data_IF_909773825162
#
_entry.id   IF_909773825162
#
_cell.length_a   1.000
_cell.length_b   1.000
_cell.length_c   1.000
_cell.angle_alpha   90.00
_cell.angle_beta   90.00
_cell.angle_gamma   90.00
#
_symmetry.space_group_name_H-M   'P 1'
#
loop_
_entity.id
_entity.type
_entity.pdbx_description
1 polymer ?
#
# COMPACT_ATOMS: atom_id res chain seq x y z
N UNK A 1 4.33 -13.14 29.19
CA UNK A 1 5.42 -14.42 28.73
C UNK A 1 4.86 -15.53 28.82
N UNK A 2 3.90 -15.37 29.89
CA UNK A 2 2.90 -16.85 29.62
C UNK A 2 1.88 -16.87 28.78
N UNK A 3 1.30 -15.46 28.34
CA UNK A 3 0.54 -15.80 26.70
C UNK A 3 0.78 -16.01 26.45
N UNK A 4 1.67 -15.95 25.63
CA UNK A 4 2.47 -16.18 24.38
C UNK A 4 3.09 -17.50 24.37
N UNK A 5 3.27 -18.28 25.45
CA UNK A 5 3.37 -19.46 25.87
C UNK A 5 2.34 -20.68 25.80
N UNK A 6 1.32 -20.05 26.07
CA UNK A 6 -0.40 -20.66 25.56
C UNK A 6 -0.27 -20.36 24.76
N UNK A 7 -0.51 -19.31 23.89
CA UNK A 7 -0.05 -19.14 22.28
C UNK A 7 0.35 -20.07 21.38
N UNK A 8 1.49 -20.37 21.85
CA UNK A 8 2.38 -21.38 21.23
C UNK A 8 1.63 -23.13 21.20
N UNK A 9 1.13 -23.27 22.37
CA UNK A 9 0.22 -24.71 22.74
C UNK A 9 -0.90 -24.68 21.75
N UNK A 10 -1.87 -23.31 21.67
CA UNK A 10 -2.55 -23.00 21.04
C UNK A 10 -2.10 -23.15 19.51
N UNK A 11 -1.06 -22.93 18.83
CA UNK A 11 -1.02 -23.02 17.40
C UNK A 11 -0.33 -24.29 17.12
N UNK A 12 0.29 -25.18 17.75
CA UNK A 12 0.20 -26.48 17.40
C UNK A 12 -0.44 -27.54 17.78
N UNK A 13 -1.56 -27.27 18.88
CA UNK A 13 -2.64 -28.16 19.23
C UNK A 13 -4.02 -27.68 18.54
N UNK A 14 -4.20 -26.62 18.02
CA UNK A 14 -5.69 -26.14 16.87
C UNK A 14 -5.53 -25.08 15.43
N UNK A 15 -3.80 -24.99 15.36
CA UNK A 15 -3.79 -23.98 14.12
C UNK A 15 -3.63 -25.34 12.88
N UNK A 16 -2.27 -25.83 13.49
CA UNK A 16 -1.33 -26.72 12.76
C UNK A 16 -2.30 -28.15 12.27
N UNK A 17 -3.47 -28.48 13.07
CA UNK A 17 -3.99 -29.57 12.67
C UNK A 17 -5.00 -29.32 11.33
N UNK A 18 -4.60 -30.31 10.48
CA UNK A 18 -5.40 -30.27 8.65
C UNK A 18 -4.12 -28.66 8.17
N UNK A 19 -3.35 -28.71 8.22
CA UNK A 19 -2.23 -27.83 7.47
C UNK A 19 -0.76 -28.08 7.83
N UNK A 20 -0.87 -29.51 8.21
CA UNK A 20 0.30 -30.71 7.85
C UNK A 20 1.09 -30.62 6.77
N UNK A 21 0.49 -30.79 5.90
CA UNK A 21 1.03 -30.64 4.23
C UNK A 21 1.17 -29.36 4.11
N UNK A 22 0.68 -28.61 3.99
CA UNK A 22 0.48 -26.56 3.44
C UNK A 22 2.00 -26.64 4.73
N UNK A 23 2.30 -27.14 5.97
CA UNK A 23 4.03 -26.48 6.18
C UNK A 23 5.04 -27.61 6.26
N UNK A 24 4.62 -28.82 5.32
CA UNK A 24 5.67 -29.56 4.83
C UNK A 24 6.16 -29.25 3.35
N UNK A 25 5.33 -28.67 2.80
CA UNK A 25 5.47 -28.01 1.34
C UNK A 25 6.14 -26.54 1.24
N UNK A 26 5.65 -25.65 2.48
CA UNK A 26 6.52 -24.25 2.92
C UNK A 26 7.93 -24.56 2.91
N UNK A 27 8.15 -25.78 4.01
CA UNK A 27 9.44 -25.93 4.55
C UNK A 27 10.24 -26.40 3.53
N UNK A 28 10.17 -26.47 2.16
CA UNK A 28 10.52 -26.55 0.82
C UNK A 28 11.12 -25.84 0.28
N UNK A 29 10.12 -24.13 0.50
CA UNK A 29 10.93 -23.02 -0.15
C UNK A 29 9.05 -22.48 -0.63
N UNK A 30 9.42 -20.64 0.11
CA UNK A 30 8.48 -19.73 -0.09
C UNK A 30 7.94 -19.27 -1.66
N UNK A 31 6.49 -19.09 -1.74
CA UNK A 31 6.55 -18.64 -2.87
C UNK A 31 5.46 -17.22 -2.56
N UNK A 32 5.56 -16.31 -2.11
CA UNK A 32 4.42 -15.71 -1.82
C UNK A 32 4.05 -15.06 -2.98
N UNK A 33 2.94 -13.65 -3.38
CA UNK A 33 2.15 -13.11 -4.08
C UNK A 33 2.57 -12.04 -4.19
N UNK A 34 2.80 -11.70 -2.81
CA UNK A 34 2.40 -9.93 -2.40
C UNK A 34 3.82 -9.82 -1.48
N UNK A 35 4.51 -8.22 -1.66
CA UNK A 35 5.12 -7.70 -0.75
C UNK A 35 4.34 -6.90 0.04
N UNK A 36 4.06 -6.95 1.26
CA UNK A 36 3.27 -6.04 2.18
C UNK A 36 4.63 -5.30 2.68
N UNK A 37 4.31 -3.96 2.67
CA UNK A 37 4.77 -2.97 3.22
C UNK A 37 4.23 -2.45 4.51
N UNK A 38 4.59 -2.63 5.94
CA UNK A 38 3.26 -1.99 6.87
C UNK A 38 3.56 -1.45 7.58
N UNK A 39 3.30 -0.80 8.84
CA UNK A 39 3.85 -0.28 9.91
C UNK A 39 4.02 -1.68 11.13
N UNK A 40 5.47 -0.99 12.17
CA UNK A 40 5.39 -1.73 12.94
C UNK A 40 4.23 -1.94 14.41
N UNK A 41 3.29 -0.62 14.25
CA UNK A 41 2.25 -0.85 15.15
C UNK A 41 1.61 -2.31 15.54
N UNK A 42 1.35 -2.79 16.30
CA UNK A 42 0.84 -3.63 17.35
C UNK A 42 -0.56 -4.08 16.79
N UNK A 43 -1.37 -2.81 16.24
CA UNK A 43 -2.56 -2.91 16.23
C UNK A 43 -2.55 -3.10 14.97
N UNK A 44 -1.88 -3.51 13.62
CA UNK A 44 -1.29 -3.61 12.47
C UNK A 44 -1.38 -5.10 12.42
N UNK A 45 -1.87 -6.10 11.76
CA UNK A 45 -1.45 -7.29 11.56
C UNK A 45 -1.81 -7.53 9.99
N UNK A 46 -0.57 -7.78 8.83
CA UNK A 46 -1.19 -7.75 7.44
C UNK A 46 -1.73 -9.33 6.89
N UNK A 47 -1.21 -10.40 8.12
CA UNK A 47 -2.13 -11.56 7.84
C UNK A 47 -3.57 -11.25 8.31
N UNK A 48 -4.02 -10.95 9.43
CA UNK A 48 -4.73 -11.05 10.24
C UNK A 48 -5.81 -10.01 9.04
N UNK A 49 -5.63 -8.94 8.70
CA UNK A 49 -6.30 -7.72 8.19
C UNK A 49 -7.09 -8.22 6.77
N UNK A 50 -5.88 -9.07 5.83
CA UNK A 50 -5.85 -9.56 4.73
C UNK A 50 -6.72 -11.07 4.63
N UNK A 51 -6.59 -12.08 5.63
CA UNK A 51 -7.37 -13.42 5.79
C UNK A 51 -6.27 -14.34 5.08
N UNK A 52 -4.73 -13.68 4.81
CA UNK A 52 -4.14 -14.44 4.07
C UNK A 52 -3.48 -15.68 4.92
N UNK A 53 -3.38 -16.70 3.76
CA UNK A 53 -2.40 -17.61 4.51
C UNK A 53 -1.18 -17.90 5.18
N UNK A 54 -0.43 -18.23 5.50
CA UNK A 54 0.97 -18.35 5.58
C UNK A 54 1.55 -19.14 4.53
N UNK A 55 2.19 -18.08 3.96
CA UNK A 55 3.31 -18.05 3.02
C UNK A 55 2.47 -17.45 1.76
N UNK A 56 1.41 -16.92 2.50
CA UNK A 56 1.18 -15.91 0.84
C UNK A 56 1.39 -14.54 0.67
N UNK A 57 2.47 -13.85 1.85
CA UNK A 57 2.52 -12.53 2.35
C UNK A 57 4.32 -12.67 2.65
N UNK A 58 5.00 -11.56 1.56
CA UNK A 58 6.13 -11.30 2.15
C UNK A 58 6.26 -10.48 3.06
N UNK A 59 6.83 -9.94 3.89
CA UNK A 59 6.51 -8.52 4.99
C UNK A 59 7.40 -7.72 5.71
N UNK A 60 7.71 -6.46 5.28
CA UNK A 60 7.89 -5.81 5.41
C UNK A 60 7.46 -5.02 6.86
N UNK A 61 8.31 -4.70 8.23
CA UNK A 61 7.61 -3.53 8.85
C UNK A 61 8.32 -2.96 9.78
N UNK A 62 8.04 -1.80 9.50
CA UNK A 62 9.08 -1.00 10.58
C UNK A 62 8.24 1.05 11.22
N UNK A 63 8.54 1.43 11.97
CA UNK A 63 8.14 2.62 12.18
C UNK A 63 7.51 3.74 11.12
N UNK A 64 6.23 3.57 10.99
CA UNK A 64 5.68 4.46 9.70
C UNK A 64 5.41 3.79 8.71
N UNK A 65 5.98 2.17 8.45
CA UNK A 65 5.80 2.07 7.14
C UNK A 65 6.66 2.58 5.91
N UNK A 66 7.87 3.22 6.54
CA UNK A 66 8.81 4.09 5.50
C UNK A 66 9.34 3.47 4.57
N UNK A 67 9.88 3.42 2.96
CA UNK A 67 10.83 3.34 2.69
C UNK A 67 11.55 4.13 2.19
N UNK A 68 12.64 4.02 2.53
CA UNK A 68 13.53 5.26 1.83
C UNK A 68 14.30 5.57 0.46
N UNK A 69 14.75 6.37 -0.25
CA UNK A 69 14.92 6.20 -1.34
C UNK A 69 15.93 5.31 -1.60
N UNK A 70 16.07 4.50 -2.90
CA UNK A 70 17.41 3.90 -3.39
C UNK A 70 18.46 4.38 -2.70
N UNK A 71 19.45 3.44 -2.46
CA UNK A 71 20.60 3.96 -1.52
C UNK A 71 20.90 4.91 -0.46
N UNK A 72 19.40 5.81 -0.29
CA UNK A 72 19.86 6.47 1.42
C UNK A 72 19.89 6.34 2.40
N UNK A 73 19.66 4.96 2.55
CA UNK A 73 20.26 4.10 3.94
C UNK A 73 20.68 2.86 3.45
N UNK A 74 21.12 1.99 4.17
CA UNK A 74 21.99 0.37 3.94
C UNK A 74 21.19 -0.19 5.68
N UNK A 75 19.57 0.08 5.41
CA UNK A 75 18.54 -0.74 6.32
C UNK A 75 18.39 -2.17 5.67
N UNK A 76 17.48 -3.03 6.24
CA UNK A 76 16.74 -4.12 5.79
C UNK A 76 15.61 -3.59 5.08
N UNK A 77 15.25 -2.90 4.43
CA UNK A 77 14.12 -2.48 3.67
C UNK A 77 14.56 -2.68 1.97
N UNK A 78 15.45 -1.97 1.31
CA UNK A 78 16.02 -2.29 0.12
C UNK A 78 16.32 -3.57 -0.39
N UNK A 79 16.84 -4.07 0.76
CA UNK A 79 17.37 -5.33 0.36
C UNK A 79 16.38 -6.99 0.79
N UNK A 80 15.65 -6.23 1.52
CA UNK A 80 14.14 -7.24 1.54
C UNK A 80 13.28 -6.75 0.25
N UNK A 81 13.35 -5.51 -0.35
CA UNK A 81 12.49 -4.96 -2.00
C UNK A 81 13.45 -5.84 -2.63
N UNK A 82 14.79 -5.56 -2.96
CA UNK A 82 15.36 -6.49 -3.57
C UNK A 82 15.31 -8.01 -4.24
N UNK A 83 15.38 -8.31 -2.70
CA UNK A 83 14.85 -10.05 -2.82
C UNK A 83 13.33 -10.46 -3.00
N UNK A 84 12.74 -9.98 -2.92
CA UNK A 84 11.37 -9.48 -3.00
C UNK A 84 10.91 -9.56 -4.92
N UNK A 85 11.48 -8.66 -5.26
CA UNK A 85 11.87 -8.75 -6.97
C UNK A 85 12.44 -9.73 -7.99
N UNK A 86 13.65 -10.02 -7.17
CA UNK A 86 14.41 -10.46 -8.02
C UNK A 86 14.76 -12.24 -7.70
N UNK A 87 14.61 -12.13 -6.43
CA UNK A 87 14.43 -13.98 -5.79
C UNK A 87 13.35 -14.45 -5.77
N UNK A 88 12.41 -13.48 -5.41
CA UNK A 88 11.05 -14.20 -5.54
C UNK A 88 9.72 -14.08 -6.34
N UNK A 89 9.98 -13.32 -7.48
CA UNK A 89 9.58 -12.40 -8.72
C UNK A 89 8.09 -11.87 -8.15
N UNK A 90 8.17 -11.23 -7.16
CA UNK A 90 6.99 -11.04 -6.80
C UNK A 90 5.99 -9.79 -8.02
N UNK A 91 5.18 -9.93 -8.18
CA UNK A 91 4.39 -9.35 -8.83
C UNK A 91 3.28 -7.74 -8.62
N UNK A 92 3.26 -7.99 -6.89
CA UNK A 92 1.82 -7.17 -6.30
C UNK A 92 3.00 -6.69 -4.89
N UNK A 93 2.64 -5.80 -4.73
CA UNK A 93 3.32 -4.25 -3.66
C UNK A 93 2.34 -3.81 -2.96
N UNK A 94 2.04 -3.66 -1.65
CA UNK A 94 1.12 -3.19 -1.29
C UNK A 94 1.71 -2.25 -0.13
N UNK A 95 1.68 -1.07 -0.13
CA UNK A 95 2.20 -0.07 1.13
C UNK A 95 1.05 0.62 1.88
N UNK A 96 0.99 -0.27 2.91
CA UNK A 96 -0.30 0.09 3.80
C UNK A 96 0.52 0.81 5.47
N UNK A 97 -0.52 2.46 5.21
CA UNK A 97 -0.60 3.06 6.29
C UNK A 97 -1.27 2.65 7.21
N UNK A 98 -1.71 3.61 8.23
CA UNK A 98 -2.82 3.14 9.30
C UNK A 98 -3.31 4.67 10.02
N UNK A 99 -4.53 4.94 10.26
CA UNK A 99 -4.62 5.62 11.23
C UNK A 99 -4.16 5.85 12.44
N UNK A 100 -4.31 6.88 12.66
CA UNK A 100 -3.38 7.59 14.41
C UNK A 100 -2.15 6.77 14.58
N UNK A 101 -1.43 6.73 13.34
CA UNK A 101 0.33 6.33 13.40
C UNK A 101 1.02 6.86 14.38
N UNK A 102 2.00 6.06 15.29
CA UNK A 102 2.62 7.36 16.21
C UNK A 102 4.01 7.53 15.17
N UNK A 103 4.30 7.00 14.02
CA UNK A 103 5.17 7.48 13.54
C UNK A 103 5.07 9.17 12.99
N UNK A 104 3.92 9.19 12.52
CA UNK A 104 3.50 10.62 11.82
C UNK A 104 3.10 11.32 12.84
N UNK A 105 2.36 10.84 13.99
CA UNK A 105 2.12 12.17 15.12
C UNK A 105 4.29 11.92 15.48
N UNK A 106 4.84 11.66 15.37
CA UNK A 106 6.11 12.50 15.52
C UNK A 106 6.95 12.78 14.19
N UNK A 107 6.46 12.22 13.21
CA UNK A 107 7.01 13.51 12.25
C UNK A 107 6.02 15.27 12.23
N UNK A 108 4.84 15.22 12.59
CA UNK A 108 4.54 16.30 13.09
C UNK A 108 4.90 17.45 14.19
N UNK A 109 6.29 16.71 14.63
CA UNK A 109 6.62 17.27 16.28
C UNK A 109 7.97 16.72 15.66
N UNK A 110 8.61 16.79 14.37
CA UNK A 110 9.61 16.10 14.48
C UNK A 110 11.33 17.00 15.02
N UNK A 111 10.62 18.34 15.87
CA UNK A 111 11.69 19.48 16.31
C UNK A 111 11.89 18.92 17.50
N UNK A 112 10.66 18.29 18.21
CA UNK A 112 10.70 17.83 19.53
C UNK A 112 11.33 16.45 20.12
N UNK A 113 11.97 15.65 18.71
CA UNK A 113 12.28 14.38 18.93
C UNK A 113 13.93 14.26 18.83
N UNK A 114 14.29 14.98 18.38
CA UNK A 114 15.56 15.13 18.37
C UNK A 114 16.66 14.55 19.44
N UNK A 115 16.31 15.50 20.70
CA UNK A 115 16.90 15.07 21.98
C UNK A 115 16.17 13.37 22.56
N UNK A 116 14.86 13.14 22.28
CA UNK A 116 14.55 12.25 23.14
C UNK A 116 14.50 10.77 22.14
N UNK A 117 14.25 11.04 21.18
CA UNK A 117 14.53 10.07 20.31
C UNK A 117 14.88 10.08 19.11
N UNK A 118 16.08 10.34 19.20
CA UNK A 118 17.09 10.41 18.23
C UNK A 118 17.54 9.43 16.40
N UNK A 119 17.24 8.10 17.07
CA UNK A 119 17.24 7.33 15.90
C UNK A 119 15.75 7.31 14.82
N UNK A 120 14.69 7.55 15.39
CA UNK A 120 13.61 7.61 15.18
C UNK A 120 13.32 9.35 14.53
N UNK A 121 14.33 9.98 14.91
CA UNK A 121 14.20 11.11 14.38
C UNK A 121 15.05 11.53 13.00
N UNK A 122 15.84 10.49 12.84
CA UNK A 122 16.54 10.54 11.59
C UNK A 122 16.04 9.55 10.59
N UNK A 123 15.60 8.37 11.51
CA UNK A 123 14.45 7.61 10.69
C UNK A 123 13.27 8.38 9.85
N UNK A 124 12.94 9.23 10.27
CA UNK A 124 11.73 9.99 9.63
C UNK A 124 12.14 11.06 8.50
N UNK A 125 13.07 11.26 8.34
CA UNK A 125 13.96 12.46 7.52
C UNK A 125 13.58 11.89 6.51
N UNK A 126 13.84 10.40 6.43
CA UNK A 126 12.96 9.85 5.06
C UNK A 126 12.00 9.99 4.49
N UNK A 127 11.02 10.77 4.89
CA UNK A 127 9.49 11.03 4.63
C UNK A 127 9.39 12.13 4.76
N UNK A 128 10.81 13.32 5.16
CA UNK A 128 10.77 14.97 5.76
C UNK A 128 9.42 15.17 4.38
N UNK A 129 9.53 14.74 2.86
CA UNK A 129 8.84 15.15 2.13
C UNK A 129 7.29 15.20 2.01
N UNK A 130 6.83 14.09 2.79
CA UNK A 130 5.45 14.21 3.35
C UNK A 130 5.47 15.04 3.84
N UNK A 131 6.18 15.59 5.01
CA UNK A 131 5.91 16.61 6.48
C UNK A 131 5.55 18.24 5.41
N UNK A 132 6.98 17.98 5.13
CA UNK A 132 7.06 19.49 4.01
C UNK A 132 5.83 20.07 2.93
N UNK A 133 4.92 18.72 2.31
CA UNK A 133 3.65 18.84 1.73
C UNK A 133 2.76 19.55 2.64
N UNK A 134 2.21 18.56 3.53
CA UNK A 134 1.17 18.99 4.60
C UNK A 134 1.44 20.45 5.11
N UNK A 135 2.81 20.91 5.67
CA UNK A 135 3.18 22.03 6.61
C UNK A 135 2.88 23.18 5.33
N UNK A 136 3.38 22.69 4.15
CA UNK A 136 3.21 24.26 3.03
C UNK A 136 2.26 24.51 2.37
N UNK A 137 1.16 23.08 2.02
CA UNK A 137 0.23 23.42 1.70
C UNK A 137 -0.99 22.82 2.54
N UNK A 138 -0.94 22.55 3.73
CA UNK A 138 -2.21 22.14 4.78
C UNK A 138 -1.89 22.77 6.38
N UNK A 139 -1.02 23.76 6.44
CA UNK A 139 -1.17 24.55 7.63
C UNK A 139 -2.25 24.78 8.74
N UNK A 140 -3.55 24.71 7.98
CA UNK A 140 -4.70 25.16 8.66
C UNK A 140 -5.54 24.90 9.21
N UNK A 141 -5.22 22.96 8.67
CA UNK A 141 -5.96 21.61 9.43
C UNK A 141 -5.55 21.84 10.36
N UNK A 142 -6.74 21.36 11.08
CA UNK A 142 -6.71 20.88 12.95
C UNK A 142 -5.59 19.71 12.93
N UNK A 143 -5.54 19.41 13.92
CA UNK A 143 -4.01 18.53 14.21
C UNK A 143 -4.85 16.73 14.03
N UNK A 144 -6.05 16.65 14.16
CA UNK A 144 -6.55 15.52 13.86
C UNK A 144 -6.56 15.11 12.10
N UNK A 145 -6.95 16.33 11.47
CA UNK A 145 -7.10 16.31 9.99
C UNK A 145 -5.87 16.47 9.45
N UNK A 146 -4.99 16.87 9.53
CA UNK A 146 -3.41 17.09 9.38
C UNK A 146 -2.79 15.51 9.20
N UNK A 147 -3.08 14.69 10.89
CA UNK A 147 -2.48 13.47 11.04
C UNK A 147 -3.36 12.67 9.44
N UNK A 148 -4.24 12.40 9.55
CA UNK A 148 -5.14 11.98 8.78
C UNK A 148 -4.28 12.11 7.15
N UNK A 149 -4.53 13.37 6.61
CA UNK A 149 -3.36 13.75 5.72
C UNK A 149 -2.27 12.94 5.29
N UNK A 150 -1.36 13.22 6.28
CA UNK A 150 0.28 12.57 6.67
C UNK A 150 -0.07 11.42 6.72
N UNK A 151 -0.70 10.84 6.69
CA UNK A 151 -0.75 9.23 7.03
C UNK A 151 -1.06 9.11 5.55
N UNK A 152 -2.16 9.73 4.71
CA UNK A 152 -2.12 9.15 3.20
C UNK A 152 -1.06 9.77 2.17
N UNK A 153 -0.57 10.74 2.57
CA UNK A 153 0.62 11.56 1.77
C UNK A 153 1.95 10.65 2.03
N UNK A 154 2.16 10.17 3.21
CA UNK A 154 3.45 9.21 3.03
C UNK A 154 3.47 7.80 2.90
N UNK A 155 2.04 7.26 2.48
CA UNK A 155 1.79 6.67 1.46
C UNK A 155 1.94 6.73 0.29
N UNK A 156 1.68 7.97 -0.46
CA UNK A 156 1.98 8.07 -1.76
C UNK A 156 3.70 8.36 -1.84
N UNK A 157 4.06 9.18 -0.65
CA UNK A 157 6.01 9.20 -0.67
C UNK A 157 6.33 7.99 -0.83
N UNK A 158 6.38 6.91 -0.41
CA UNK A 158 6.86 5.24 -0.42
C UNK A 158 6.64 5.13 -1.45
N UNK A 159 5.01 4.96 -2.06
CA UNK A 159 5.26 4.88 -3.91
C UNK A 159 6.35 5.18 -4.28
N UNK A 160 6.69 6.39 -4.24
CA UNK A 160 7.48 7.37 -5.15
C UNK A 160 8.56 6.87 -4.87
N UNK A 161 8.94 6.49 -3.41
CA UNK A 161 10.51 5.72 -3.22
C UNK A 161 10.70 4.93 -3.54
N UNK A 162 9.53 3.51 -3.58
CA UNK A 162 9.94 2.28 -4.04
C UNK A 162 10.09 2.36 -5.81
N UNK A 163 9.10 3.55 -6.62
CA UNK A 163 9.79 3.72 -8.05
C UNK A 163 11.15 3.93 -8.04
N UNK A 164 12.19 4.58 -7.12
CA UNK A 164 13.58 4.10 -7.44
C UNK A 164 14.62 3.82 -7.30
N UNK A 165 13.73 2.24 -6.99
CA UNK A 165 14.70 0.85 -6.74
C UNK A 165 14.88 0.48 -8.41
N UNK A 166 16.08 0.30 -8.83
CA UNK A 166 16.71 -0.30 -10.26
C UNK A 166 15.94 -1.48 -10.47
N UNK A 167 15.15 -2.62 -9.43
CA UNK A 167 14.35 -3.92 -10.10
C UNK A 167 12.72 -3.69 -9.68
N UNK A 168 12.37 -2.90 -9.16
CA UNK A 168 11.13 -2.52 -8.77
C UNK A 168 11.18 -1.58 -10.35
N UNK A 169 11.58 -0.35 -10.72
CA UNK A 169 11.41 0.14 -11.96
C UNK A 169 11.79 -0.55 -13.20
N UNK A 170 12.63 -1.82 -13.17
CA UNK A 170 12.53 -2.68 -13.85
C UNK A 170 11.00 -3.15 -14.52
N UNK A 171 10.65 -3.77 -13.44
CA UNK A 171 9.18 -4.73 -13.37
C UNK A 171 7.80 -3.78 -13.82
N UNK A 172 7.92 -2.38 -13.08
CA UNK A 172 7.07 -1.36 -13.71
C UNK A 172 6.75 -1.60 -15.21
N UNK A 173 8.20 -0.76 -15.69
CA UNK A 173 8.44 -0.85 -17.19
C UNK A 173 7.95 -2.05 -18.12
N UNK A 174 8.08 -2.82 -17.42
CA UNK A 174 7.99 -4.38 -17.95
C UNK A 174 6.51 -4.87 -17.77
N UNK A 175 5.97 -4.03 -17.56
CA UNK A 175 4.12 -4.49 -17.30
C UNK A 175 4.04 -5.56 -16.28
N UNK A 176 4.86 -5.89 -15.15
CA UNK A 176 4.94 -7.00 -14.39
C UNK A 176 4.99 -6.99 -12.54
N UNK A 177 4.59 -5.74 -12.38
CA UNK A 177 4.28 -5.44 -10.74
C UNK A 177 3.31 -4.26 -11.06
N UNK A 178 2.72 -4.21 -9.98
CA UNK A 178 1.44 -2.94 -9.41
C UNK A 178 1.85 -3.26 -8.52
N UNK A 179 1.68 -1.82 -7.70
CA UNK A 179 1.41 -1.39 -6.78
C UNK A 179 0.60 -0.08 -6.57
N UNK A 180 0.38 -0.88 -4.85
CA UNK A 180 -1.04 -0.39 -4.03
C UNK A 180 -0.62 0.33 -2.77
N UNK A 181 -1.39 1.67 -2.70
CA UNK A 181 -1.37 2.32 -1.33
C UNK A 181 -2.56 1.85 -0.61
N UNK A 182 -2.44 2.02 0.42
CA UNK A 182 -3.40 0.87 1.52
C UNK A 182 -3.59 2.17 2.55
N UNK A 183 -4.73 2.37 3.44
CA UNK A 183 -5.10 2.86 4.36
C UNK A 183 -5.65 2.26 5.29
N UNK A 184 -5.46 1.16 6.43
CA UNK A 184 -5.99 0.79 7.55
C UNK A 184 -6.76 1.42 8.32
N UNK A 185 -7.55 1.67 8.70
CA UNK A 185 -8.62 2.51 9.69
C UNK A 185 -8.77 1.76 11.04
N UNK A 186 -7.84 2.00 12.02
CA UNK A 186 -8.42 1.45 13.73
C UNK A 186 -9.34 1.32 13.87
N UNK A 187 -10.04 2.72 14.09
CA UNK A 187 -11.14 2.52 14.89
C UNK A 187 -12.52 1.96 14.10
N UNK A 188 -12.55 1.59 12.60
CA UNK A 188 -13.42 0.95 12.32
C UNK A 188 -13.30 -0.19 11.55
N UNK A 189 -11.80 -0.58 11.43
CA UNK A 189 -11.38 -2.06 10.53
C UNK A 189 -11.57 -2.22 9.52
N UNK A 190 -11.38 -0.91 8.80
CA UNK A 190 -11.75 -0.80 7.09
C UNK A 190 -10.00 -0.39 6.32
N UNK A 191 -10.33 -0.82 5.59
CA UNK A 191 -9.05 -0.94 4.30
C UNK A 191 -9.58 0.06 3.14
N UNK A 192 -9.05 1.01 3.24
CA UNK A 192 -9.17 2.21 1.95
C UNK A 192 -7.98 1.64 1.02
N UNK A 193 -8.17 2.09 -0.66
CA UNK A 193 -7.23 1.39 -1.09
C UNK A 193 -7.00 3.34 -1.79
N UNK A 194 -5.93 3.41 -2.40
CA UNK A 194 -5.57 4.56 -3.62
C UNK A 194 -6.33 4.45 -4.77
N UNK A 195 -6.97 4.72 -5.19
CA UNK A 195 -7.19 5.27 -6.57
C UNK A 195 -6.34 6.18 -7.47
N UNK A 196 -5.84 6.02 -8.87
CA UNK A 196 -5.39 6.64 -9.08
C UNK A 196 -6.33 7.49 -10.45
N UNK A 197 -7.76 7.29 -10.55
CA UNK A 197 -8.17 7.92 -11.26
C UNK A 197 -8.70 8.85 -10.73
N UNK A 198 -9.58 8.45 -9.37
CA UNK A 198 -10.13 9.63 -8.50
C UNK A 198 -9.23 10.48 -7.32
N UNK A 199 -7.87 10.22 -7.93
CA UNK A 199 -6.70 10.58 -6.52
C UNK A 199 -7.27 10.58 -5.23
N UNK A 200 -7.93 9.21 -5.20
CA UNK A 200 -8.27 9.52 -3.93
C UNK A 200 -8.50 8.01 -2.96
N UNK A 201 -8.58 7.96 -1.38
CA UNK A 201 -8.70 6.63 -0.87
C UNK A 201 -10.28 6.11 -0.72
N UNK A 202 -10.40 5.22 -1.90
CA UNK A 202 -11.91 4.62 -1.85
C UNK A 202 -11.61 2.90 -1.23
N UNK A 203 -13.22 2.43 -0.71
CA UNK A 203 -12.86 1.08 -0.06
C UNK A 203 -12.77 0.38 -1.15
N UNK A 204 -11.79 -0.58 -1.08
CA UNK A 204 -10.79 -1.61 -2.41
C UNK A 204 -11.74 -2.46 -3.26
N UNK A 205 -13.00 -3.16 -2.83
CA UNK A 205 -14.14 -3.48 -3.27
C UNK A 205 -14.75 -2.67 -4.36
N UNK A 206 -14.57 -1.23 -4.18
CA UNK A 206 -15.11 -0.61 -5.64
C UNK A 206 -14.80 -1.18 -6.90
N UNK A 207 -13.44 -1.59 -6.69
CA UNK A 207 -12.98 -2.06 -8.09
C UNK A 207 -12.90 -3.55 -8.41
N UNK A 208 -13.58 -4.05 -7.16
CA UNK A 208 -14.01 -6.09 -7.61
C UNK A 208 -15.20 -5.84 -8.16
N UNK A 209 -16.21 -5.14 -8.25
CA UNK A 209 -17.67 -4.85 -8.54
C UNK A 209 -16.96 -4.49 -10.25
N UNK A 210 -16.50 -3.40 -10.81
CA UNK A 210 -16.28 -3.00 -11.63
C UNK A 210 -15.75 -3.46 -12.83
N UNK A 211 -14.81 -4.73 -12.55
CA UNK A 211 -14.03 -5.47 -13.18
C UNK A 211 -14.90 -6.95 -13.39
N UNK A 212 -15.81 -7.26 -12.36
CA UNK A 212 -17.32 -7.72 -12.84
C UNK A 212 -17.77 -7.76 -13.94
N UNK A 213 -18.42 -6.20 -13.99
CA UNK A 213 -19.23 -6.02 -14.75
C UNK A 213 -18.90 -5.71 -16.44
N UNK A 214 -17.39 -5.49 -16.72
CA UNK A 214 -16.60 -6.06 -17.89
C UNK A 214 -16.19 -6.97 -18.38
N UNK A 215 -16.65 -7.88 -17.19
CA UNK A 215 -16.17 -9.35 -17.63
C UNK A 215 -17.97 -9.84 -18.44
N UNK A 216 -17.66 -9.31 -19.23
CA UNK A 216 -18.66 -10.42 -20.93
C UNK A 216 -19.12 -11.82 -20.11
N UNK A 217 -19.97 -11.86 -19.58
CA UNK A 217 -20.54 -13.75 -19.30
C UNK A 217 -20.64 -14.30 -20.71
N UNK A 218 -19.50 -15.27 -20.69
CA UNK A 218 -18.97 -16.46 -21.17
C UNK A 218 -20.28 -17.54 -21.29
N UNK A 219 -21.55 -17.34 -21.51
CA UNK A 219 -22.35 -17.78 -21.68
C UNK A 219 -22.17 -19.54 -22.03
N UNK A 220 -22.20 -20.34 -21.36
CA UNK A 220 -22.27 -21.92 -21.47
C UNK A 220 -23.93 -22.01 -22.02
N UNK A 221 -23.64 -22.89 -23.90
CA UNK A 221 -25.12 -23.23 -24.16
C UNK A 221 -25.44 -24.03 -23.84
N UNK A 222 -27.17 -24.14 -23.44
CA UNK A 222 -28.20 -25.13 -23.52
C UNK A 222 -28.46 -25.69 -22.21
N UNK A 223 -30.05 -25.37 -21.69
CA UNK A 223 -31.16 -26.51 -21.69
C UNK A 223 -31.99 -26.01 -20.11
N UNK A 224 -33.05 -25.21 -20.85
CA UNK A 224 -34.10 -25.43 -19.83
C UNK A 224 -34.29 -25.32 -18.37
N UNK A 225 -35.32 -24.57 -17.93
CA UNK A 225 -36.76 -24.25 -17.88
C UNK A 225 -37.43 -23.03 -17.34
N UNK A 226 -38.32 -22.32 -17.03
CA UNK A 226 -38.34 -20.74 -16.30
C UNK A 226 -39.46 -21.46 -15.43
N UNK A 227 -39.27 -20.21 -14.20
CA UNK A 227 -40.54 -20.14 -13.87
C UNK A 227 -39.70 -18.59 -13.14
N UNK A 228 -41.04 -17.56 -12.76
CA UNK A 228 -41.03 -16.48 -12.26
C UNK A 228 -41.23 -15.97 -10.74
N UNK A 229 -40.55 -14.79 -10.16
CA UNK A 229 -41.23 -13.80 -9.72
C UNK A 229 -40.23 -12.75 -9.43
N UNK A 230 -41.15 -11.77 -9.34
CA UNK A 230 -40.38 -10.20 -8.69
C UNK A 230 -40.04 -10.06 -7.36
N UNK A 231 -39.90 -9.36 -6.85
CA UNK A 231 -39.81 -7.94 -6.19
C UNK A 231 -38.32 -7.10 -5.70
N UNK A 232 -38.53 -5.87 -5.75
CA UNK A 232 -37.57 -4.88 -5.05
C UNK A 232 -38.90 -3.25 -4.50
N UNK A 233 -38.21 -2.67 -3.72
CA UNK A 233 -37.21 -2.61 -3.00
C UNK A 233 -37.51 -2.15 -1.92
N UNK A 234 -36.52 -1.40 -0.88
CA UNK A 234 -36.22 -0.68 0.24
C UNK A 234 -35.02 -0.09 0.73
N UNK A 235 -35.09 1.51 1.01
CA UNK A 235 -34.24 2.00 1.52
C UNK A 235 -33.79 1.82 3.02
N UNK A 236 -32.58 2.56 3.65
CA UNK A 236 -31.73 3.08 3.40
C UNK A 236 -30.72 3.61 4.36
N UNK A 237 -29.57 3.82 4.10
CA UNK A 237 -28.73 4.71 5.21
C UNK A 237 -27.55 5.97 4.13
N UNK A 238 -26.99 6.50 5.08
CA UNK A 238 -26.72 7.47 4.16
C UNK A 238 -25.28 7.24 4.07
N UNK A 239 -24.39 8.21 2.57
CA UNK A 239 -23.65 8.10 2.21
C UNK A 239 -22.85 9.77 2.15
N UNK A 240 -21.67 9.95 3.04
CA UNK A 240 -20.97 11.05 3.29
C UNK A 240 -20.11 11.17 2.04
N UNK A 241 -20.68 12.55 1.24
CA UNK A 241 -19.97 12.81 -0.14
C UNK A 241 -18.31 13.80 0.30
N UNK A 242 -17.38 13.71 -0.51
CA UNK A 242 -16.41 14.27 -0.19
C UNK A 242 -16.54 15.15 -1.98
N UNK A 243 -16.33 16.52 -1.99
CA UNK A 243 -16.50 17.21 -3.38
C UNK A 243 -15.92 16.84 -4.19
N UNK A 244 -16.72 16.41 -5.37
CA UNK A 244 -16.11 16.35 -6.72
C UNK A 244 -15.91 17.75 -7.73
N UNK A 245 -14.85 17.21 -8.25
CA UNK A 245 -14.45 18.45 -9.24
C UNK A 245 -14.12 17.60 -10.83
N UNK A 246 -15.26 18.55 -11.86
CA UNK A 246 -15.12 17.61 -13.23
C UNK A 246 -14.38 18.70 -13.96
N UNK A 247 -13.78 17.98 -14.91
CA UNK A 247 -12.27 17.76 -15.74
C UNK A 247 -12.17 18.97 -16.83
N UNK A 248 -11.26 19.52 -17.61
CA UNK A 248 -11.22 18.41 -18.92
C UNK A 248 -9.45 17.77 -19.44
N UNK A 249 -9.58 16.42 -19.77
CA UNK A 249 -8.52 15.74 -19.85
C UNK A 249 -7.82 16.27 -21.22
N UNK A 250 -6.33 16.24 -21.43
CA UNK A 250 -5.38 15.13 -22.16
C UNK A 250 -4.05 15.08 -21.04
N UNK A 251 -3.54 13.93 -21.48
CA UNK A 251 -2.38 13.48 -20.98
C UNK A 251 -1.43 13.94 -21.16
N UNK A 252 -0.33 13.77 -20.00
CA UNK A 252 1.15 13.63 -20.09
C UNK A 252 1.98 13.30 -19.15
N UNK A 253 2.46 12.37 -18.77
CA UNK A 253 3.82 11.54 -17.97
C UNK A 253 3.79 12.98 -16.47
N UNK A 254 4.38 12.67 -15.36
CA UNK A 254 4.95 13.81 -14.43
C UNK A 254 6.37 14.02 -14.63
N UNK A 255 6.57 14.68 -15.19
CA UNK A 255 8.17 15.16 -15.71
C UNK A 255 8.52 15.92 -16.61
N UNK A 256 7.33 15.83 -17.46
CA UNK A 256 8.29 15.63 -19.21
C UNK A 256 8.23 17.43 -19.23
N UNK A 257 7.28 17.97 -18.69
CA UNK A 257 6.60 19.67 -18.62
C UNK A 257 7.50 20.78 -18.25
N UNK A 258 8.87 19.89 -17.67
CA UNK A 258 9.85 20.89 -16.90
C UNK A 258 11.07 20.86 -17.16
N UNK A 259 11.79 20.63 -18.38
CA UNK A 259 12.50 20.41 -19.17
C UNK A 259 12.59 21.18 -20.20
N UNK A 260 13.59 22.18 -20.15
CA UNK A 260 13.65 22.80 -21.77
C UNK A 260 14.48 21.64 -23.29
N UNK A 261 13.94 21.60 -24.22
CA UNK A 261 14.22 20.83 -24.92
C UNK A 261 15.98 20.94 -25.16
N UNK A 262 16.96 21.73 -24.70
CA UNK A 262 17.95 21.53 -24.22
C UNK A 262 18.81 20.46 -23.42
N UNK A 263 17.70 20.78 -21.61
CA UNK A 263 18.26 19.80 -20.97
C UNK A 263 17.66 18.12 -20.59
N UNK A 264 16.19 18.06 -21.78
CA UNK A 264 15.59 16.55 -22.03
C UNK A 264 16.79 16.37 -23.05
N UNK A 265 17.92 16.88 -23.65
CA UNK A 265 18.69 16.34 -24.28
C UNK A 265 20.02 16.12 -23.70
N UNK A 266 20.14 16.53 -22.05
CA UNK A 266 21.62 16.39 -21.86
C UNK A 266 21.35 14.88 -20.97
N UNK A 267 19.90 15.15 -20.99
CA UNK A 267 19.24 13.69 -19.47
C UNK A 267 19.35 12.20 -20.44
N UNK A 268 18.66 12.35 -21.68
CA UNK A 268 18.25 11.11 -22.37
C UNK A 268 19.16 11.25 -23.44
N UNK A 269 19.76 11.68 -23.62
CA UNK A 269 20.91 11.13 -24.13
C UNK A 269 20.36 11.12 -26.42
N UNK A 270 20.00 11.66 -26.56
CA UNK A 270 20.17 11.89 -27.97
C UNK A 270 20.70 13.44 -28.49
N UNK A 271 21.69 13.06 -28.97
CA UNK A 271 22.07 13.84 -30.00
C UNK A 271 22.01 13.78 -31.71
N UNK A 272 21.77 14.95 -32.17
CA UNK A 272 21.03 15.42 -33.36
C UNK A 272 21.17 14.76 -34.39
N UNK A 273 20.54 13.84 -35.56
CA UNK A 273 19.56 14.99 -36.06
C UNK A 273 18.52 13.84 -36.67
#
# INVERSE_FOLDING_TARGET
MEKLLQGLREFQENYIPGREELIQQLAKGQNPRVLFIGCSDSRVDPTIITQAEIGDLFVIRNAGNIIPPYEATNGGEGATIEYAMEALDIGQVIVCGHTQCGAMKGLLQIGSLEEKMPLVYNWLHHTEATRKLVEDHYSQLEKKDKLDLLVAQNVLTQIDNLQTYPSVRSKLHAGTLDIHGWIYQLETAQLLAYDEETKSFVPPHSKIEADQKTAKVLKPGGLSRASSDTMQPGAGAPSVALPTFSEPAQPHWPGANRLSPEQAARIYGRAGV
#
